data_IF_771924383192
#
_entry.id   IF_771924383192
#
_cell.length_a   1.000
_cell.length_b   1.000
_cell.length_c   1.000
_cell.angle_alpha   90.00
_cell.angle_beta   90.00
_cell.angle_gamma   90.00
#
_symmetry.space_group_name_H-M   'P 1'
#
loop_
_entity.id
_entity.type
_entity.pdbx_description
1 polymer ?
#
# COMPACT_ATOMS: atom_id res chain seq x y z
N UNK A 1 13.49 -8.12 22.37
CA UNK A 1 12.23 -7.47 22.80
C UNK A 1 11.46 -6.79 21.14
N UNK A 2 10.56 -7.93 20.42
CA UNK A 2 9.69 -7.82 19.88
C UNK A 2 9.16 -6.43 19.21
N UNK A 3 9.24 -5.43 18.27
CA UNK A 3 8.43 -4.49 18.12
C UNK A 3 7.42 -4.70 16.73
N UNK A 4 6.38 -5.07 17.16
CA UNK A 4 4.69 -4.34 16.18
C UNK A 4 5.02 -3.58 15.76
N UNK A 5 4.92 -3.17 14.38
CA UNK A 5 4.92 -2.11 13.46
C UNK A 5 3.76 -2.53 12.69
N UNK A 6 2.45 -2.02 12.81
CA UNK A 6 1.21 -2.49 11.88
C UNK A 6 0.05 -1.45 11.44
N UNK A 7 0.47 -1.31 10.18
CA UNK A 7 -1.24 -0.20 10.19
C UNK A 7 -2.00 -1.19 9.61
N UNK A 8 -3.57 -1.01 9.33
CA UNK A 8 -4.81 -0.96 8.43
C UNK A 8 -5.39 -0.29 8.34
N UNK A 9 -5.62 0.27 6.37
CA UNK A 9 -6.20 1.13 6.15
C UNK A 9 -7.11 0.87 5.28
N UNK A 10 -8.32 1.25 5.44
CA UNK A 10 -9.42 1.30 4.72
C UNK A 10 -9.69 2.92 3.93
N UNK A 11 -9.42 2.78 2.58
CA UNK A 11 -9.78 4.22 1.77
C UNK A 11 -10.30 4.35 0.53
N UNK A 12 -10.10 5.32 0.03
CA UNK A 12 -10.76 5.26 -1.21
C UNK A 12 -9.15 5.99 -2.50
N UNK A 13 -8.46 4.98 -3.71
CA UNK A 13 -7.65 5.83 -4.40
C UNK A 13 -8.10 6.67 -4.97
N UNK A 14 -7.51 7.67 -5.08
CA UNK A 14 -7.59 8.90 -4.92
C UNK A 14 -6.93 9.96 -6.36
N UNK A 15 -5.56 9.16 -6.55
CA UNK A 15 -4.73 9.60 -8.27
C UNK A 15 -4.92 8.19 -8.51
N UNK A 16 -4.56 7.76 -9.96
CA UNK A 16 -3.64 6.64 -10.86
C UNK A 16 -2.89 6.36 -10.26
N UNK A 17 -2.48 4.79 -9.89
CA UNK A 17 -1.27 4.17 -9.15
C UNK A 17 0.19 4.88 -9.97
N UNK A 18 1.09 5.00 -9.73
CA UNK A 18 2.48 5.52 -9.88
C UNK A 18 3.64 4.68 -9.74
N UNK A 19 4.23 4.36 -10.83
CA UNK A 19 5.71 3.67 -10.75
C UNK A 19 6.39 4.93 -10.01
N UNK A 20 7.51 4.41 -9.17
CA UNK A 20 8.54 5.20 -8.44
C UNK A 20 9.59 4.12 -8.40
N UNK A 21 11.04 5.09 -8.16
CA UNK A 21 12.32 4.26 -7.29
C UNK A 21 12.05 4.92 -6.43
N UNK A 22 11.89 4.14 -5.34
CA UNK A 22 12.25 4.65 -3.81
C UNK A 22 13.70 3.85 -3.30
N UNK A 23 14.77 4.39 -3.73
CA UNK A 23 15.84 3.86 -2.43
C UNK A 23 15.94 4.19 -1.18
N UNK A 24 15.16 4.86 -0.92
CA UNK A 24 15.00 4.49 0.59
C UNK A 24 14.41 3.25 1.36
N UNK A 25 13.85 2.51 0.63
CA UNK A 25 13.07 1.79 1.27
C UNK A 25 13.75 0.23 1.26
N UNK A 26 14.80 0.15 0.40
CA UNK A 26 15.68 -0.94 0.26
C UNK A 26 15.29 -1.73 -0.63
N UNK A 27 13.93 -1.52 -1.04
CA UNK A 27 13.00 -1.82 -2.39
C UNK A 27 13.38 -1.38 -3.89
N UNK A 28 13.44 -2.28 -4.37
CA UNK A 28 13.59 -1.45 -6.02
C UNK A 28 12.63 -0.51 -7.17
N UNK A 29 11.57 -1.07 -7.72
CA UNK A 29 10.74 -0.38 -8.47
C UNK A 29 9.18 -0.82 -7.27
N UNK A 30 8.96 0.13 -6.81
CA UNK A 30 7.97 0.69 -6.31
C UNK A 30 6.78 0.99 -7.33
N UNK A 31 5.07 0.94 -6.41
CA UNK A 31 4.00 1.38 -6.72
C UNK A 31 3.41 2.24 -5.85
N UNK A 32 3.68 3.61 -6.17
CA UNK A 32 3.11 4.60 -4.89
C UNK A 32 1.51 4.90 -5.32
N UNK A 33 0.61 4.49 -4.55
CA UNK A 33 -1.13 5.03 -4.29
C UNK A 33 -1.01 6.57 -3.25
N UNK A 34 -1.83 6.60 -3.62
CA UNK A 34 -2.38 8.18 -2.94
C UNK A 34 -4.17 7.27 -2.10
N UNK A 35 -3.82 7.42 -0.99
CA UNK A 35 -5.21 6.66 -0.35
C UNK A 35 -5.52 7.79 0.29
N UNK A 36 -7.35 8.07 0.22
CA UNK A 36 -7.90 9.41 1.04
C UNK A 36 -9.04 8.39 2.23
N UNK A 37 -8.64 8.57 3.26
CA UNK A 37 -9.68 8.42 4.10
C UNK A 37 -10.27 9.11 5.03
N UNK A 38 -11.77 9.19 5.50
CA UNK A 38 -12.71 9.56 5.98
C UNK A 38 -13.17 9.21 7.44
N UNK A 39 -12.77 10.05 8.19
CA UNK A 39 -13.50 9.65 9.56
C UNK A 39 -14.23 11.14 10.00
N UNK A 40 -15.43 10.68 10.30
CA UNK A 40 -15.85 11.79 11.41
C UNK A 40 -16.01 13.30 10.47
N UNK A 41 -16.09 13.18 9.16
CA UNK A 41 -16.02 14.56 7.70
C UNK A 41 -14.47 15.01 7.85
N UNK A 42 -13.33 14.57 8.21
CA UNK A 42 -12.05 14.69 7.83
C UNK A 42 -11.72 13.60 6.84
N UNK A 43 -11.13 14.64 5.98
CA UNK A 43 -10.30 13.65 5.12
C UNK A 43 -8.70 13.50 5.82
N UNK A 44 -8.05 12.43 5.02
CA UNK A 44 -6.53 12.59 5.48
C UNK A 44 -6.05 11.72 4.19
N UNK A 45 -5.56 12.02 3.55
CA UNK A 45 -4.01 11.70 2.56
C UNK A 45 -3.34 10.60 3.27
N UNK A 46 -2.81 9.56 2.38
CA UNK A 46 -1.60 8.91 2.74
C UNK A 46 -0.98 8.33 1.60
N UNK A 47 0.17 8.36 1.71
CA UNK A 47 1.12 7.57 0.78
C UNK A 47 1.51 5.93 1.05
N UNK A 48 0.67 5.33 0.12
CA UNK A 48 1.90 3.99 0.35
C UNK A 48 2.35 3.33 -0.97
N UNK A 49 3.25 2.58 -0.34
CA UNK A 49 4.08 2.09 -1.64
C UNK A 49 3.49 0.63 -1.72
N UNK A 50 3.22 0.32 -2.89
CA UNK A 50 3.30 -1.51 -2.91
C UNK A 50 4.39 -1.81 -3.74
N UNK A 51 5.60 -2.60 -3.42
CA UNK A 51 6.67 -3.37 -3.82
C UNK A 51 6.49 -4.75 -4.83
N UNK A 52 7.49 -4.48 -5.67
CA UNK A 52 7.39 -5.93 -7.03
C UNK A 52 5.94 -6.29 -7.09
N UNK A 53 5.71 -8.03 -7.43
CA UNK A 53 3.92 -7.92 -7.75
C UNK A 53 2.72 -7.30 -7.18
N UNK A 54 3.06 -7.07 -5.91
CA UNK A 54 2.17 -5.88 -5.54
C UNK A 54 2.22 -5.34 -5.76
N UNK A 55 2.90 -4.29 -5.88
CA UNK A 55 3.34 -3.21 -6.94
C UNK A 55 1.99 -3.04 -8.73
N UNK A 56 2.80 -4.44 -9.03
CA UNK A 56 2.45 -4.35 -10.54
C UNK A 56 0.85 -4.86 -10.71
N UNK A 57 0.56 -5.51 -9.17
CA UNK A 57 -0.95 -5.60 -9.24
C UNK A 57 -1.91 -4.29 -9.04
N UNK A 58 -1.37 -3.74 -8.27
CA UNK A 58 -2.02 -2.44 -7.84
C UNK A 58 -2.22 -1.49 -9.68
N UNK A 59 -0.89 -1.04 -10.06
CA UNK A 59 -0.79 -0.77 -11.50
C UNK A 59 -2.07 -1.48 -12.31
N UNK A 60 -2.67 -2.21 -12.63
CA UNK A 60 -3.38 -2.83 -13.61
C UNK A 60 -4.60 -2.65 -12.99
N UNK A 61 -5.11 -3.17 -11.71
CA UNK A 61 -6.30 -3.79 -10.91
C UNK A 61 -6.52 -2.20 -9.95
N UNK A 62 -6.04 -1.25 -9.73
CA UNK A 62 -6.49 -0.04 -9.23
C UNK A 62 -6.91 1.21 -10.01
N UNK A 63 -7.97 2.07 -9.35
CA UNK A 63 -8.12 3.24 -10.65
C UNK A 63 -8.69 4.23 -9.67
N UNK A 64 -8.81 5.53 -9.82
CA UNK A 64 -9.17 6.68 -9.11
C UNK A 64 -10.85 6.18 -9.01
N UNK A 65 -11.22 6.16 -7.34
CA UNK A 65 -12.51 6.05 -7.39
C UNK A 65 -12.55 4.28 -6.74
N UNK A 66 -11.59 3.70 -6.92
CA UNK A 66 -11.39 2.32 -6.32
C UNK A 66 -11.32 2.36 -4.51
N UNK A 67 -11.75 1.34 -3.86
CA UNK A 67 -11.81 1.40 -2.69
C UNK A 67 -10.97 -0.24 -2.26
N UNK A 68 -10.14 0.70 -0.97
CA UNK A 68 -8.96 -0.75 -1.15
C UNK A 68 -8.96 -0.80 0.74
N UNK A 69 -8.81 -1.93 1.21
CA UNK A 69 -8.28 -2.13 2.42
C UNK A 69 -6.61 -2.55 2.42
N UNK A 70 -5.79 -2.34 3.05
CA UNK A 70 -4.72 -2.35 3.27
C UNK A 70 -4.31 -2.53 4.01
N UNK A 71 -3.06 -3.48 4.55
CA UNK A 71 -2.54 -4.34 5.01
C UNK A 71 -0.55 -3.55 5.01
N UNK A 72 -0.38 -2.95 5.98
CA UNK A 72 1.34 -1.84 5.67
C UNK A 72 1.88 -1.71 6.95
N UNK A 73 2.83 -1.24 7.03
CA UNK A 73 3.90 -0.87 8.07
C UNK A 73 4.17 0.70 8.24
N UNK A 74 4.55 1.34 9.18
CA UNK A 74 5.00 2.60 9.02
C UNK A 74 6.08 3.30 8.63
N UNK A 75 6.29 3.63 8.09
CA UNK A 75 7.91 4.21 8.04
C UNK A 75 8.29 5.83 8.00
N UNK A 76 9.06 6.19 8.87
CA UNK A 76 9.19 7.53 8.77
C UNK A 76 11.08 7.82 7.56
N UNK A 77 10.41 8.55 6.56
CA UNK A 77 12.27 8.96 6.12
C UNK A 77 12.54 10.82 6.77
N UNK A 78 13.45 10.17 7.36
CA UNK A 78 14.35 11.41 8.06
C UNK A 78 14.69 12.11 7.31
N UNK A 79 13.78 13.55 7.49
CA UNK A 79 13.84 14.93 7.10
C UNK A 79 12.97 15.23 6.14
N UNK A 80 11.92 14.70 5.92
CA UNK A 80 10.85 14.70 4.74
C UNK A 80 9.63 15.56 5.84
N UNK A 81 8.85 16.26 5.31
CA UNK A 81 7.94 16.57 5.89
C UNK A 81 6.24 15.30 6.68
N UNK A 82 5.93 16.17 7.67
CA UNK A 82 5.13 15.18 8.41
C UNK A 82 3.68 14.38 7.25
N UNK A 83 4.28 13.04 6.85
CA UNK A 83 2.92 12.36 5.96
C UNK A 83 3.56 11.20 6.55
N UNK A 84 2.32 10.54 6.70
CA UNK A 84 2.40 9.00 6.93
C UNK A 84 2.89 8.01 5.85
N UNK A 85 3.89 7.58 5.38
CA UNK A 85 3.90 6.41 4.69
C UNK A 85 4.25 5.42 5.17
N UNK A 86 3.40 4.34 4.07
CA UNK A 86 2.95 3.27 4.84
C UNK A 86 3.66 2.29 3.67
N UNK A 87 4.35 1.48 3.76
CA UNK A 87 5.26 0.00 3.28
C UNK A 87 3.57 -1.28 3.63
N UNK A 88 3.26 -1.44 2.50
CA UNK A 88 2.24 -2.28 1.97
C UNK A 88 2.63 -3.85 1.78
N UNK A 89 2.27 -4.77 2.97
CA UNK A 89 2.87 -6.15 1.84
C UNK A 89 1.14 -6.62 1.69
N UNK A 90 -0.23 -6.00 1.99
CA UNK A 90 -1.11 -6.24 1.32
C UNK A 90 -2.08 -5.88 1.23
N UNK A 91 -2.44 -5.61 -0.24
CA UNK A 91 -3.73 -5.00 -0.60
C UNK A 91 -5.10 -5.28 -1.07
N UNK A 92 -6.33 -5.16 -0.81
CA UNK A 92 -7.18 -5.81 -1.31
C UNK A 92 -8.05 -4.70 -1.64
N UNK A 93 -9.17 -4.98 -2.76
CA UNK A 93 -9.88 -4.50 -3.46
C UNK A 93 -11.56 -4.49 -2.90
N UNK A 94 -12.10 -3.27 -2.44
CA UNK A 94 -13.23 -3.69 -1.82
C UNK A 94 -14.15 -3.40 -2.94
N UNK A 95 -14.30 -2.16 -3.31
CA UNK A 95 -15.07 -1.92 -4.84
C UNK A 95 -14.55 -1.04 -5.66
N UNK A 96 -14.71 -1.31 -7.12
CA UNK A 96 -14.90 -0.34 -7.89
C UNK A 96 -15.68 0.85 -8.16
N UNK A 97 -15.43 1.99 -8.10
CA UNK A 97 -17.20 2.80 -8.58
C UNK A 97 -17.94 2.85 -9.33
N UNK A 98 -17.68 1.48 -9.86
CA UNK A 98 -18.85 1.23 -11.30
C UNK A 98 -20.01 1.80 -10.57
N UNK A 99 -20.55 2.45 -11.28
CA UNK A 99 -21.97 3.15 -11.38
C UNK A 99 -23.17 2.19 -11.35
N UNK A 100 -22.98 0.87 -12.26
CA UNK A 100 -23.83 0.19 -13.27
C UNK A 100 -23.38 -1.42 -12.26
N UNK A 101 -24.13 -1.97 -12.55
CA UNK A 101 -24.13 -3.91 -11.56
C UNK A 101 -23.61 -4.24 -10.36
N UNK A 102 -24.22 -4.60 -9.01
CA UNK A 102 -23.41 -5.67 -8.50
C UNK A 102 -23.06 -7.16 -9.52
N UNK A 103 -21.70 -7.88 -9.31
CA UNK A 103 -22.13 -9.07 -8.85
C UNK A 103 -21.16 -8.75 -7.40
N UNK A 104 -21.73 -10.16 -6.50
CA UNK A 104 -21.27 -9.98 -5.27
C UNK A 104 -20.24 -10.92 -5.56
N UNK A 105 -18.73 -10.59 -4.59
CA UNK A 105 -17.60 -11.84 -4.59
C UNK A 105 -16.58 -11.78 -5.48
N UNK A 106 -15.43 -10.92 -6.31
CA UNK A 106 -14.64 -10.68 -6.54
C UNK A 106 -13.24 -10.19 -5.49
N UNK A 107 -13.01 -11.07 -4.09
CA UNK A 107 -12.39 -10.41 -3.05
C UNK A 107 -11.06 -10.96 -3.63
N UNK A 108 -10.27 -10.38 -4.96
CA UNK A 108 -8.87 -10.51 -4.89
C UNK A 108 -7.68 -10.25 -3.83
N UNK A 109 -7.76 -10.89 -3.13
CA UNK A 109 -6.46 -10.96 -1.67
C UNK A 109 -4.96 -10.72 -2.69
N UNK A 110 -4.27 -10.05 -2.92
CA UNK A 110 -2.94 -10.40 -3.10
C UNK A 110 -2.00 -10.09 -2.03
N UNK A 111 -1.40 -11.53 -1.14
CA UNK A 111 -0.45 -11.11 -0.22
C UNK A 111 0.79 -11.37 -1.10
N UNK A 112 1.99 -10.81 -0.62
CA UNK A 112 3.19 -11.62 -1.05
C UNK A 112 3.89 -12.26 0.36
N UNK A 113 4.36 -13.51 0.25
CA UNK A 113 5.10 -14.11 1.19
C UNK A 113 6.67 -13.10 1.57
N UNK A 114 6.42 -12.36 2.70
CA UNK A 114 7.73 -12.23 3.03
C UNK A 114 8.78 -12.98 3.11
N UNK A 115 9.54 -12.01 2.01
CA UNK A 115 11.24 -12.20 1.61
C UNK A 115 11.65 -11.79 3.01
N UNK A 116 11.99 -12.66 3.59
CA UNK A 116 13.10 -12.51 4.82
C UNK A 116 14.04 -12.34 4.39
N UNK A 117 14.65 -11.51 3.71
CA UNK A 117 16.35 -11.00 3.86
C UNK A 117 17.19 -12.23 4.37
N UNK A 118 17.70 -13.02 4.52
CA UNK A 118 18.78 -13.45 5.48
C UNK A 118 20.17 -12.14 5.31
N UNK A 119 20.14 -11.07 6.46
CA UNK A 119 21.64 -10.25 6.85
C UNK A 119 22.18 -11.37 6.66
N UNK A 120 23.07 -11.24 5.74
CA UNK A 120 24.70 -11.71 5.89
C UNK A 120 25.19 -11.68 6.98
N UNK A 121 25.20 -12.95 8.02
CA UNK A 121 25.82 -13.56 9.30
C UNK A 121 27.30 -13.74 8.24
N UNK A 122 28.02 -12.78 7.95
CA UNK A 122 29.63 -13.23 7.81
C UNK A 122 30.33 -12.52 9.08
N UNK A 123 30.71 -13.75 10.16
CA UNK A 123 31.56 -13.39 11.03
C UNK A 123 32.62 -14.77 10.96
N UNK A 124 32.93 -14.52 10.01
CA UNK A 124 34.61 -15.59 10.66
C UNK A 124 35.97 -14.67 9.72
#
# INVERSE_FOLDING_TARGET
>A
MAIVNRVFLLGTVIVWPRRRQERELGCGAVTALKISTAQDGLHAAHTVFAPGKLGDWCMRMLTPGSVVHIEGELFSLCGQQAGSLIRAFAVQLVSTENKDEAPCGQQALFRQPFCLHPAAASLH
#
